data_IF_267990770994
#
_entry.id   IF_267990770994
#
_cell.length_a   1.000
_cell.length_b   1.000
_cell.length_c   1.000
_cell.angle_alpha   90.00
_cell.angle_beta   90.00
_cell.angle_gamma   90.00
#
_symmetry.space_group_name_H-M   'P 1'
#
loop_
_entity.id
_entity.type
_entity.pdbx_description
1 polymer ?
#
# COMPACT_ATOMS: atom_id res chain seq x y z
N UNK A 1 12.55 -22.52 -11.30
CA UNK A 1 11.83 -22.20 -10.17
C UNK A 1 11.11 -21.04 -10.32
N UNK A 2 9.51 -20.82 -10.21
CA UNK A 2 8.96 -20.37 -11.48
C UNK A 2 8.84 -18.88 -10.99
N UNK A 3 9.39 -17.62 -12.19
CA UNK A 3 9.61 -16.44 -12.27
C UNK A 3 7.81 -15.76 -12.50
N UNK A 4 6.65 -16.32 -12.50
CA UNK A 4 5.55 -16.19 -13.49
C UNK A 4 4.38 -16.50 -12.66
N UNK A 5 3.94 -16.31 -11.77
CA UNK A 5 2.52 -16.20 -10.59
C UNK A 5 2.95 -15.61 -9.62
N UNK A 6 3.04 -14.24 -9.34
CA UNK A 6 3.01 -13.51 -8.21
C UNK A 6 1.19 -12.70 -8.33
N UNK A 7 0.81 -13.50 -8.21
CA UNK A 7 -0.59 -13.74 -7.38
C UNK A 7 -0.81 -12.68 -6.33
N UNK A 8 -0.19 -11.30 -6.22
CA UNK A 8 -0.50 -10.63 -4.77
C UNK A 8 -1.76 -10.85 -4.23
N UNK A 9 -1.97 -11.03 -3.35
CA UNK A 9 -3.43 -11.90 -2.80
C UNK A 9 -3.60 -10.73 -1.17
N UNK A 10 -2.81 -9.94 -0.74
CA UNK A 10 -2.87 -9.31 0.44
C UNK A 10 -3.20 -7.72 -0.52
N UNK A 11 -4.47 -7.20 0.42
CA UNK A 11 -4.64 -6.24 -0.30
C UNK A 11 -3.87 -4.90 0.78
N UNK A 12 -3.03 -4.00 0.50
CA UNK A 12 -2.61 -2.86 0.77
C UNK A 12 -3.91 -2.17 1.92
N UNK A 13 -3.53 -1.92 2.82
CA UNK A 13 -4.64 -1.45 4.06
C UNK A 13 -4.74 0.59 3.73
N UNK A 14 -4.16 0.87 2.78
CA UNK A 14 -3.72 2.60 2.55
C UNK A 14 -4.37 2.32 1.51
N UNK A 15 -3.53 1.23 0.45
CA UNK A 15 -4.31 1.86 -1.00
C UNK A 15 -5.72 1.40 -1.55
N UNK A 16 -5.89 -0.08 -1.28
CA UNK A 16 -6.72 -0.54 -1.14
C UNK A 16 -6.62 -2.14 -2.46
N UNK A 17 -4.83 -1.52 -3.14
CA UNK A 17 -4.43 -2.40 -4.33
C UNK A 17 -4.05 -4.16 -3.46
N UNK A 18 -4.10 -4.72 -4.34
CA UNK A 18 -3.33 -6.31 -4.10
C UNK A 18 -2.15 -6.15 -4.74
N UNK A 19 -1.10 -5.84 -3.41
CA UNK A 19 0.59 -5.47 -3.71
C UNK A 19 1.45 -6.24 -2.99
N UNK A 20 0.40 -6.61 -1.75
CA UNK A 20 1.68 -7.69 -1.10
C UNK A 20 1.69 -9.09 -0.97
N UNK A 21 2.22 -9.84 -0.56
CA UNK A 21 2.56 -11.06 -0.69
C UNK A 21 2.27 -11.50 0.87
N UNK A 22 2.26 -10.98 1.47
CA UNK A 22 2.22 -11.41 3.27
C UNK A 22 1.86 -10.32 3.86
N UNK A 23 1.01 -10.61 4.67
CA UNK A 23 0.88 -9.39 5.83
C UNK A 23 1.92 -9.32 7.13
N UNK A 24 1.65 -7.94 7.40
CA UNK A 24 2.54 -8.01 8.19
C UNK A 24 4.48 -8.56 8.34
N UNK A 25 4.96 -8.33 6.83
CA UNK A 25 6.44 -8.87 6.36
C UNK A 25 6.92 -7.41 6.34
N UNK A 26 6.54 -6.62 6.77
CA UNK A 26 7.04 -5.41 6.52
C UNK A 26 7.26 -4.59 4.91
N UNK A 27 6.23 -5.21 3.98
CA UNK A 27 6.16 -5.25 2.41
C UNK A 27 5.94 -4.31 2.50
N UNK A 28 6.80 -2.86 1.48
CA UNK A 28 6.45 -1.85 0.70
C UNK A 28 5.24 -1.64 -0.20
N UNK A 29 4.39 -1.16 -0.35
CA UNK A 29 3.44 -1.33 -1.48
C UNK A 29 3.89 0.21 -2.72
N UNK A 30 3.65 -1.09 -3.96
CA UNK A 30 4.34 -0.21 -5.13
C UNK A 30 3.42 0.58 -5.41
N UNK A 31 2.18 0.86 -4.76
CA UNK A 31 0.93 1.82 -5.64
C UNK A 31 0.80 3.27 -4.48
N UNK A 32 1.06 2.81 -3.54
CA UNK A 32 1.21 4.15 -2.26
C UNK A 32 2.35 4.34 -1.62
N UNK A 33 3.52 3.24 -1.48
CA UNK A 33 4.46 3.28 -0.87
C UNK A 33 3.92 3.31 0.98
N UNK A 34 3.34 2.19 1.03
CA UNK A 34 2.86 2.29 2.52
C UNK A 34 3.63 0.94 2.91
N UNK A 35 3.91 0.57 4.34
CA UNK A 35 4.96 -0.69 4.51
C UNK A 35 4.24 -1.15 5.91
N UNK A 36 3.64 -2.38 5.06
CA UNK A 36 2.68 -3.20 6.08
C UNK A 36 3.23 -3.65 7.39
N UNK A 37 2.98 -3.00 8.20
CA UNK A 37 3.09 -3.10 9.63
C UNK A 37 2.14 -4.29 10.29
N UNK A 38 1.19 -4.61 9.41
CA UNK A 38 0.34 -5.80 10.08
C UNK A 38 -1.21 -4.98 10.16
N UNK A 39 -1.53 -3.74 10.51
CA UNK A 39 -2.20 -3.22 11.65
C UNK A 39 -3.08 -2.39 10.52
N UNK A 40 -4.22 -2.90 10.66
CA UNK A 40 -5.88 -2.42 10.47
C UNK A 40 -6.44 -0.94 10.66
N UNK A 41 -5.85 -0.57 12.07
CA UNK A 41 -6.35 0.19 13.27
C UNK A 41 -5.98 1.66 12.15
N UNK A 42 -7.06 2.80 12.12
CA UNK A 42 -7.11 3.78 11.21
C UNK A 42 -6.53 5.10 11.94
N UNK A 43 -6.63 4.54 13.53
CA UNK A 43 -5.77 5.95 14.49
C UNK A 43 -4.95 5.42 15.30
N UNK A 44 -4.31 4.07 14.96
CA UNK A 44 -3.08 3.94 15.46
C UNK A 44 -2.09 4.31 14.49
N UNK A 45 -1.11 4.98 15.22
CA UNK A 45 0.37 5.72 14.69
C UNK A 45 1.20 4.29 14.00
N UNK A 46 1.35 4.69 13.28
CA UNK A 46 2.58 3.55 12.25
C UNK A 46 3.76 4.25 12.62
N UNK A 47 4.73 3.00 13.05
CA UNK A 47 6.22 3.65 13.81
C UNK A 47 7.12 3.93 12.28
N UNK A 48 6.64 2.47 11.48
CA UNK A 48 7.53 2.55 10.10
C UNK A 48 7.19 3.46 8.87
N UNK A 49 5.58 4.21 8.87
CA UNK A 49 5.27 5.15 8.25
C UNK A 49 4.87 6.61 8.14
N UNK A 50 5.56 7.12 9.93
CA UNK A 50 5.45 7.96 10.64
C UNK A 50 3.93 8.79 10.96
N UNK A 51 3.01 8.11 10.64
CA UNK A 51 1.37 8.81 10.47
C UNK A 51 0.52 6.97 10.39
N UNK A 52 -0.68 7.91 10.73
CA UNK A 52 -2.28 6.91 10.80
C UNK A 52 -2.19 6.63 9.49
N UNK A 53 -2.70 5.37 9.62
CA UNK A 53 -3.54 4.34 8.31
C UNK A 53 -4.57 5.97 7.60
N UNK A 54 -5.54 6.46 8.74
CA UNK A 54 -6.28 7.26 8.07
C UNK A 54 -5.63 8.72 7.54
N UNK A 55 -4.38 8.97 7.52
CA UNK A 55 -3.22 9.61 7.07
C UNK A 55 -3.02 9.29 5.70
N UNK A 56 -2.23 7.81 5.88
CA UNK A 56 -1.95 7.72 4.60
C UNK A 56 -2.94 6.94 3.66
N UNK A 57 -4.51 6.68 4.16
CA UNK A 57 -5.05 6.78 3.03
C UNK A 57 -5.77 8.09 2.73
N UNK A 58 -6.00 9.15 3.00
CA UNK A 58 -6.47 10.78 2.90
C UNK A 58 -5.52 10.87 1.50
N UNK A 59 -3.98 11.09 2.30
CA UNK A 59 -2.88 11.28 1.66
C UNK A 59 -3.02 10.37 0.03
N UNK A 60 -3.28 9.20 0.37
CA UNK A 60 -3.43 8.58 -1.27
C UNK A 60 -4.55 8.73 -2.32
N UNK A 61 -5.74 9.65 -1.62
CA UNK A 61 -6.77 9.63 -2.64
C UNK A 61 -6.68 11.05 -2.82
N UNK A 62 -5.66 11.97 -2.01
CA UNK A 62 -5.20 13.58 -2.02
C UNK A 62 -4.20 13.54 -3.69
N UNK A 63 -3.39 12.94 -3.18
CA UNK A 63 -1.99 12.87 -4.51
C UNK A 63 -1.15 11.18 -4.86
N UNK A 64 -2.24 9.87 -4.45
CA UNK A 64 -1.69 9.01 -5.01
C UNK A 64 -0.67 8.28 -4.36
N UNK A 65 -0.05 8.75 -3.52
CA UNK A 65 0.79 7.83 -2.25
C UNK A 65 0.34 8.37 -0.93
N UNK A 66 1.26 7.28 -0.19
CA UNK A 66 0.84 7.59 1.36
C UNK A 66 1.66 8.74 2.11
N UNK A 67 2.76 9.72 1.17
CA UNK A 67 3.46 10.75 1.37
C UNK A 67 3.68 11.47 -0.13
N UNK A 68 3.76 12.97 0.27
CA UNK A 68 4.31 13.49 -1.48
C UNK A 68 5.77 13.26 -1.84
N UNK A 69 6.78 12.76 -0.20
CA UNK A 69 7.92 12.53 -1.03
C UNK A 69 8.13 11.08 -2.34
N UNK A 70 7.23 10.21 -2.06
CA UNK A 70 7.05 9.10 -2.39
C UNK A 70 6.58 9.08 -3.66
N UNK A 71 5.65 10.23 -4.59
CA UNK A 71 5.15 10.20 -5.75
C UNK A 71 5.89 10.12 -6.86
N UNK A 72 7.08 10.12 -6.70
CA UNK A 72 8.42 9.58 -7.52
C UNK A 72 8.85 7.74 -7.96
N UNK A 73 8.47 7.17 -6.66
CA UNK A 73 8.61 5.89 -6.25
C UNK A 73 7.54 4.96 -6.29
N UNK A 74 6.21 5.47 -6.38
CA UNK A 74 5.05 4.88 -7.04
C UNK A 74 4.66 4.47 -8.64
N UNK A 75 4.31 3.23 -8.56
CA UNK A 75 3.73 2.64 -9.96
C UNK A 75 2.69 3.61 -10.54
N UNK A 76 3.01 3.96 -12.09
CA UNK A 76 1.80 5.34 -12.56
C UNK A 76 1.08 4.09 -13.25
N UNK A 77 -0.75 4.37 -12.87
CA UNK A 77 -2.10 3.49 -13.65
C UNK A 77 -1.64 2.35 -13.10
N UNK A 78 -1.91 2.15 -11.65
CA UNK A 78 -1.89 0.72 -10.62
C UNK A 78 -2.82 0.03 -11.35
N UNK A 79 -4.07 0.42 -11.95
CA UNK A 79 -4.95 -0.47 -12.41
C UNK A 79 -4.80 -1.16 -13.49
N UNK A 80 -3.85 -0.85 -14.49
CA UNK A 80 -3.23 -1.81 -15.44
C UNK A 80 -2.82 -3.14 -14.63
N UNK A 81 -2.41 -3.19 -13.73
CA UNK A 81 -1.11 -3.51 -13.39
C UNK A 81 -1.89 -4.96 -12.29
N UNK A 82 -2.90 -4.35 -11.35
CA UNK A 82 -3.06 -5.06 -10.20
C UNK A 82 -4.10 -4.63 -9.87
N UNK A 83 -4.47 -5.76 -9.13
CA UNK A 83 -6.71 -5.64 -8.60
C UNK A 83 -6.58 -4.30 -7.50
N UNK A 84 -7.65 -3.99 -7.34
CA UNK A 84 -7.75 -3.21 -6.11
C UNK A 84 -9.56 -3.53 -5.57
N UNK A 85 -9.52 -3.41 -4.24
CA UNK A 85 -11.34 -3.08 -3.99
C UNK A 85 -11.08 -2.06 -2.69
N UNK A 86 -12.38 -1.84 -2.48
CA UNK A 86 -12.80 -0.82 -1.64
C UNK A 86 -12.32 -1.35 -0.30
N UNK A 87 -12.83 -0.45 1.19
CA UNK A 87 -12.35 -0.83 2.40
C UNK A 87 -13.78 -0.77 3.10
#
# INVERSE_FOLDING_TARGET
MDENNNDLNVQCYCCGYFTIEERGQYEICDVCFWEDDGCNDLLRYSDPNHMTLEEGRKNFLEFGACEERFLKNVIKNPETKFRKENF
#
